data_IF_907807270933
#
_entry.id   IF_907807270933
#
_cell.length_a   1.000
_cell.length_b   1.000
_cell.length_c   1.000
_cell.angle_alpha   90.00
_cell.angle_beta   90.00
_cell.angle_gamma   90.00
#
_symmetry.space_group_name_H-M   'P 1'
#
loop_
_entity.id
_entity.type
_entity.pdbx_description
1 polymer ?
#
# COMPACT_ATOMS: atom_id res chain seq x y z
N UNK A 1 16.67 7.85 16.40
CA UNK A 1 17.38 9.11 15.64
C UNK A 1 18.83 8.73 15.76
N UNK A 2 19.51 9.75 14.53
CA UNK A 2 20.86 9.76 14.43
C UNK A 2 21.65 8.54 13.12
N UNK A 3 20.48 7.77 12.79
CA UNK A 3 21.39 5.99 12.14
C UNK A 3 20.76 7.01 10.28
N UNK A 4 20.66 7.88 10.27
CA UNK A 4 20.12 8.28 9.32
C UNK A 4 20.65 10.01 9.22
N UNK A 5 21.28 10.13 7.66
CA UNK A 5 20.98 11.72 7.59
C UNK A 5 20.84 12.05 6.58
N UNK A 6 20.24 13.71 6.44
CA UNK A 6 19.75 14.41 5.50
C UNK A 6 20.39 14.25 3.99
N UNK A 7 19.42 14.14 2.95
CA UNK A 7 19.97 14.48 1.44
C UNK A 7 20.42 15.47 1.27
N UNK A 8 21.00 15.62 0.30
CA UNK A 8 21.49 17.14 -0.49
C UNK A 8 20.55 15.96 -1.90
N UNK A 9 19.04 16.92 -1.77
CA UNK A 9 18.17 17.07 -2.98
C UNK A 9 18.90 17.77 -4.43
N UNK A 10 19.67 18.42 -4.27
CA UNK A 10 20.44 19.49 -5.57
C UNK A 10 21.48 18.52 -5.88
N UNK A 11 22.02 17.53 -5.40
CA UNK A 11 22.88 16.51 -6.13
C UNK A 11 21.72 15.60 -7.06
N UNK A 12 20.68 15.22 -6.87
CA UNK A 12 19.52 14.39 -7.65
C UNK A 12 19.26 15.33 -8.72
N UNK A 13 19.59 14.63 -10.16
CA UNK A 13 18.98 15.29 -11.19
C UNK A 13 17.64 15.28 -11.49
N UNK A 14 17.09 13.85 -11.03
CA UNK A 14 15.53 13.44 -11.21
C UNK A 14 14.97 14.29 -10.10
N UNK A 15 15.19 14.33 -9.04
CA UNK A 15 14.46 15.10 -8.39
C UNK A 15 13.24 16.03 -8.29
N UNK A 16 13.93 16.81 -9.28
CA UNK A 16 12.41 18.13 -9.54
C UNK A 16 11.36 17.16 -10.51
N UNK A 17 11.51 16.29 -10.82
CA UNK A 17 10.13 15.38 -11.80
C UNK A 17 10.05 14.08 -10.35
N UNK A 18 10.10 14.50 -9.43
CA UNK A 18 9.47 13.28 -8.22
C UNK A 18 7.82 13.99 -8.04
N UNK A 19 6.84 13.02 -8.16
CA UNK A 19 5.61 13.22 -7.61
C UNK A 19 5.58 14.18 -6.34
N UNK A 20 4.54 15.83 -6.61
CA UNK A 20 5.03 16.44 -5.55
C UNK A 20 4.42 16.37 -3.98
N UNK A 21 3.25 15.67 -4.28
CA UNK A 21 3.00 14.57 -2.58
C UNK A 21 3.59 13.78 -2.31
N UNK A 22 4.32 13.08 -2.73
CA UNK A 22 5.68 12.30 -2.37
C UNK A 22 6.71 12.80 -1.80
N UNK A 23 7.04 14.35 -2.15
CA UNK A 23 8.02 14.79 -1.79
C UNK A 23 7.52 15.58 -0.38
N UNK A 24 6.31 15.45 0.05
CA UNK A 24 5.62 15.91 1.75
C UNK A 24 5.33 15.04 2.16
N UNK A 25 5.43 13.44 2.19
CA UNK A 25 5.01 12.61 3.24
C UNK A 25 5.34 13.13 4.49
N UNK A 26 3.87 12.79 5.63
CA UNK A 26 4.62 12.98 7.00
C UNK A 26 5.43 12.29 7.74
N UNK A 27 6.76 12.82 7.92
CA UNK A 27 7.87 11.93 8.34
C UNK A 27 9.17 12.15 7.46
N UNK A 28 9.24 12.47 6.09
CA UNK A 28 10.28 12.42 5.19
C UNK A 28 11.23 13.67 5.53
N UNK A 29 10.66 14.86 5.88
CA UNK A 29 11.47 16.06 5.92
C UNK A 29 11.23 16.33 7.99
N UNK A 30 12.38 16.86 8.29
CA UNK A 30 12.74 17.11 9.57
C UNK A 30 13.76 18.64 9.32
N UNK A 31 13.64 19.69 10.39
CA UNK A 31 13.98 20.95 10.31
C UNK A 31 14.31 21.55 8.99
N UNK A 32 13.51 21.41 8.13
CA UNK A 32 13.59 21.62 6.61
C UNK A 32 14.59 20.63 5.34
N UNK A 33 14.94 19.53 6.21
CA UNK A 33 15.85 18.89 5.26
C UNK A 33 15.18 17.91 4.82
N UNK A 34 15.13 17.03 3.66
CA UNK A 34 14.99 15.54 3.46
C UNK A 34 15.66 14.91 3.87
N UNK A 35 15.18 13.27 4.07
CA UNK A 35 15.91 12.15 4.73
C UNK A 35 15.50 10.98 4.02
N UNK A 36 14.54 11.20 3.42
CA UNK A 36 14.26 10.06 2.86
C UNK A 36 14.18 10.39 0.66
N UNK A 37 14.00 9.72 0.45
CA UNK A 37 13.66 10.11 -1.38
C UNK A 37 12.60 8.79 -1.91
N UNK A 38 11.42 9.01 -1.95
CA UNK A 38 10.49 8.23 -2.80
C UNK A 38 10.83 7.75 -3.58
N UNK A 39 10.70 6.57 -4.28
CA UNK A 39 11.13 5.67 -5.04
C UNK A 39 9.75 4.76 -5.74
N UNK A 40 9.37 3.57 -4.90
CA UNK A 40 8.06 3.15 -5.96
C UNK A 40 6.81 3.68 -4.94
N UNK A 41 5.72 3.26 -5.26
CA UNK A 41 4.78 3.17 -4.14
C UNK A 41 3.37 2.74 -5.05
N UNK A 42 2.40 1.95 -3.97
CA UNK A 42 1.51 1.01 -4.58
C UNK A 42 0.07 1.48 -3.43
N UNK A 43 -0.71 0.29 -3.40
CA UNK A 43 -1.50 0.54 -2.46
C UNK A 43 -1.87 -1.11 -1.69
N UNK A 44 -2.90 -1.06 -1.13
CA UNK A 44 -2.96 -2.12 -0.07
C UNK A 44 -4.52 -1.63 -0.31
N UNK A 45 -5.44 -2.72 -1.06
CA UNK A 45 -6.91 -2.90 -0.93
C UNK A 45 -7.37 -4.47 -1.01
N UNK A 46 -8.61 -4.63 -1.61
CA UNK A 46 -9.07 -5.22 -1.46
C UNK A 46 -8.98 -5.60 -3.20
N UNK A 47 -8.44 -7.09 -3.51
CA UNK A 47 -8.89 -7.64 -4.80
C UNK A 47 -10.24 -8.64 -4.73
N UNK A 48 -11.01 -8.78 -5.23
CA UNK A 48 -12.18 -9.51 -5.55
C UNK A 48 -12.56 -10.01 -6.57
N UNK A 49 -13.66 -10.98 -7.10
CA UNK A 49 -14.70 -11.74 -7.98
C UNK A 49 -15.92 -11.12 -8.17
N UNK A 50 -15.90 -10.23 -9.07
CA UNK A 50 -17.05 -9.34 -9.00
C UNK A 50 -17.90 -10.10 -9.78
N UNK A 51 -17.94 -11.28 -10.12
CA UNK A 51 -18.89 -12.35 -10.50
C UNK A 51 -20.13 -13.13 -9.69
N UNK A 52 -18.85 -13.01 -8.32
CA UNK A 52 -19.44 -13.46 -6.96
C UNK A 52 -19.91 -12.47 -5.52
N UNK A 53 -19.57 -11.24 -5.72
CA UNK A 53 -19.74 -10.15 -5.17
C UNK A 53 -20.05 -8.99 -6.07
N UNK A 54 -20.99 -9.21 -6.72
CA UNK A 54 -21.54 -7.97 -8.19
C UNK A 54 -22.06 -6.84 -7.43
N UNK A 55 -22.51 -6.95 -6.14
CA UNK A 55 -23.29 -5.94 -4.91
C UNK A 55 -22.05 -4.50 -4.48
N UNK A 56 -20.92 -5.15 -4.76
CA UNK A 56 -19.49 -4.37 -4.66
C UNK A 56 -18.99 -3.80 -5.73
N UNK A 57 -19.18 -3.76 -7.06
CA UNK A 57 -18.85 -3.39 -8.09
C UNK A 57 -19.31 -1.95 -7.95
N UNK A 58 -20.28 -1.46 -7.96
CA UNK A 58 -20.65 0.09 -7.71
C UNK A 58 -21.04 0.45 -6.42
N UNK A 59 -20.23 -0.06 -5.06
CA UNK A 59 -20.40 0.13 -3.98
C UNK A 59 -18.55 -0.40 -3.38
N UNK A 60 -17.87 -0.03 -3.87
CA UNK A 60 -16.45 -0.41 -3.24
C UNK A 60 -16.19 0.06 -1.81
N UNK A 61 -15.81 -1.16 -1.08
CA UNK A 61 -16.01 -0.82 0.50
C UNK A 61 -14.99 -1.82 1.08
N UNK A 62 -14.01 -1.19 2.00
CA UNK A 62 -13.48 -2.06 2.89
C UNK A 62 -14.58 -3.21 3.68
N UNK A 63 -16.04 -2.76 3.75
CA UNK A 63 -17.03 -3.83 4.21
C UNK A 63 -17.61 -5.02 3.36
N UNK A 64 -16.39 -5.42 2.66
CA UNK A 64 -16.73 -6.58 2.28
C UNK A 64 -15.96 -7.81 3.09
N UNK A 65 -15.19 -7.51 3.49
CA UNK A 65 -14.25 -7.92 4.43
C UNK A 65 -15.05 -8.44 6.26
N UNK A 66 -15.82 -7.76 6.11
CA UNK A 66 -16.91 -8.17 7.43
C UNK A 66 -18.19 -8.63 6.64
N UNK A 67 -18.82 -8.43 5.47
CA UNK A 67 -19.81 -9.30 5.23
C UNK A 67 -19.82 -10.48 5.04
N UNK A 68 -21.32 -11.04 5.93
CA UNK A 68 -21.41 -11.97 6.53
C UNK A 68 -22.03 -13.40 5.75
N UNK A 69 -22.05 -12.69 4.33
CA UNK A 69 -22.55 -13.87 3.64
C UNK A 69 -21.39 -14.42 2.67
N UNK A 70 -19.77 -13.84 2.98
CA UNK A 70 -18.90 -14.39 2.48
C UNK A 70 -18.16 -15.14 3.68
N UNK A 71 -18.52 -15.40 5.14
CA UNK A 71 -17.66 -16.26 6.14
C UNK A 71 -17.36 -17.01 5.31
N UNK A 72 -15.91 -17.13 5.56
CA UNK A 72 -14.97 -18.34 4.95
C UNK A 72 -14.44 -18.55 3.93
N UNK A 73 -14.66 -16.99 3.26
CA UNK A 73 -14.19 -16.83 1.83
C UNK A 73 -13.75 -15.62 1.56
N UNK A 74 -13.10 -15.08 2.70
CA UNK A 74 -12.20 -13.90 2.48
C UNK A 74 -11.27 -14.11 3.12
N UNK A 75 -10.20 -13.20 2.97
CA UNK A 75 -8.35 -13.38 3.32
C UNK A 75 -8.45 -12.06 3.86
N UNK A 76 -7.10 -11.90 4.65
CA UNK A 76 -6.34 -10.44 4.85
C UNK A 76 -5.18 -10.90 4.95
N UNK A 77 -3.89 -9.73 5.15
CA UNK A 77 -2.79 -9.80 5.42
C UNK A 77 -2.54 -9.98 7.08
N UNK A 78 -1.18 -11.04 7.34
CA UNK A 78 -1.06 -11.12 8.48
C UNK A 78 0.15 -10.21 9.02
N UNK A 79 -0.34 -8.77 9.37
CA UNK A 79 0.36 -7.93 9.62
C UNK A 79 -0.50 -6.67 10.16
N UNK A 80 0.17 -6.09 10.74
CA UNK A 80 -0.10 -4.86 11.61
C UNK A 80 -0.69 -3.73 10.11
N UNK A 81 0.29 -3.25 9.43
CA UNK A 81 0.11 -2.38 8.96
C UNK A 81 -1.29 -2.69 7.66
N UNK A 82 -1.10 -3.88 7.10
CA UNK A 82 -2.16 -4.41 5.91
C UNK A 82 -3.50 -4.60 7.11
N UNK A 83 -3.22 -5.64 7.77
CA UNK A 83 -4.37 -5.66 8.63
C UNK A 83 -5.16 -4.81 9.88
N UNK A 84 -4.61 -4.25 10.48
CA UNK A 84 -4.85 -4.09 11.85
C UNK A 84 -5.18 -2.25 11.24
N UNK A 85 -4.63 -1.25 10.78
CA UNK A 85 -5.09 -0.32 9.69
C UNK A 85 -5.82 -0.53 9.07
N UNK A 86 -6.56 -1.68 7.94
CA UNK A 86 -7.56 -1.74 7.42
C UNK A 86 -8.75 -1.43 8.31
N UNK A 87 -8.35 -2.65 9.31
CA UNK A 87 -9.50 -2.27 10.83
C UNK A 87 -9.89 -1.21 11.21
N UNK A 88 -8.89 -0.49 11.61
CA UNK A 88 -9.24 1.03 11.36
C UNK A 88 -9.48 1.55 10.61
N UNK A 89 -9.66 1.60 9.79
CA UNK A 89 -10.29 2.47 8.93
C UNK A 89 -11.44 2.19 8.46
N UNK A 90 -11.97 0.76 8.66
CA UNK A 90 -13.40 0.22 8.43
C UNK A 90 -14.19 0.86 9.72
N UNK A 91 -13.62 1.29 10.68
CA UNK A 91 -14.12 0.82 12.02
C UNK A 91 -14.26 2.50 12.48
N UNK A 92 -14.07 3.35 11.24
CA UNK A 92 -14.13 4.65 11.50
C UNK A 92 -13.00 5.66 12.38
N UNK A 93 -11.76 5.19 12.64
CA UNK A 93 -10.60 5.99 13.17
C UNK A 93 -10.40 6.97 12.20
N UNK A 94 -9.94 8.28 13.05
CA UNK A 94 -9.31 9.28 12.10
C UNK A 94 -8.45 9.58 12.15
N UNK A 95 -7.56 9.34 12.46
CA UNK A 95 -6.08 8.76 12.10
C UNK A 95 -5.71 6.99 12.35
N UNK A 96 -5.53 6.15 11.45
CA UNK A 96 -5.53 4.72 11.93
C UNK A 96 -3.65 4.63 12.28
N UNK A 97 -3.02 5.56 12.73
CA UNK A 97 -1.76 5.16 12.82
C UNK A 97 -1.32 5.96 13.98
N UNK A 98 -2.31 6.65 14.92
CA UNK A 98 -2.51 7.34 15.94
C UNK A 98 -3.91 7.46 16.93
N UNK A 99 -4.35 6.23 16.80
CA UNK A 99 -5.45 5.72 17.35
C UNK A 99 -5.32 6.54 19.22
N UNK A 100 -6.67 6.47 19.10
CA UNK A 100 -7.17 7.37 20.57
C UNK A 100 -7.33 5.61 21.29
N UNK A 101 -7.42 5.34 22.37
CA UNK A 101 -8.10 4.05 23.18
C UNK A 101 -9.04 3.89 22.48
N UNK A 102 -10.03 5.11 22.47
CA UNK A 102 -11.60 4.23 22.23
C UNK A 102 -11.94 4.15 20.83
N UNK A 103 -10.74 4.50 19.86
CA UNK A 103 -10.75 3.82 18.77
C UNK A 103 -9.77 2.26 18.25
N UNK A 104 -9.07 2.36 18.91
CA UNK A 104 -8.06 1.21 19.31
C UNK A 104 -9.59 -0.08 19.79
N UNK A 105 -10.37 0.28 20.74
CA UNK A 105 -11.30 -0.27 21.72
C UNK A 105 -12.29 -0.71 20.01
N UNK A 106 -12.80 0.21 19.28
CA UNK A 106 -13.72 -0.50 18.07
C UNK A 106 -12.94 -1.16 17.31
N UNK A 107 -11.56 -0.79 17.02
CA UNK A 107 -10.60 -1.45 16.03
C UNK A 107 -10.56 -3.35 16.50
N UNK A 108 -10.63 -3.05 17.50
CA UNK A 108 -10.41 -4.48 17.95
C UNK A 108 -11.06 -5.19 18.21
N UNK A 109 -13.17 -4.43 18.24
CA UNK A 109 -14.13 -5.08 18.36
C UNK A 109 -14.41 -5.41 16.90
N UNK A 110 -13.78 -4.42 15.55
CA UNK A 110 -14.01 -4.51 14.26
C UNK A 110 -13.58 -6.29 14.04
N UNK A 111 -11.72 -6.06 14.40
CA UNK A 111 -10.97 -7.83 14.29
C UNK A 111 -12.03 -8.63 14.58
N UNK A 112 -12.64 -8.42 15.88
CA UNK A 112 -13.42 -9.66 16.66
C UNK A 112 -14.28 -9.77 16.15
N UNK A 113 -14.91 -9.28 15.48
CA UNK A 113 -16.44 -9.13 14.44
C UNK A 113 -15.97 -9.74 13.26
N UNK A 114 -14.77 -9.50 12.03
CA UNK A 114 -14.28 -9.81 11.06
C UNK A 114 -13.38 -11.72 11.56
N UNK A 115 -12.92 -11.69 12.50
CA UNK A 115 -12.31 -13.19 12.42
C UNK A 115 -13.02 -14.25 12.28
N UNK A 116 -14.10 -14.78 12.66
CA UNK A 116 -15.12 -15.45 12.16
C UNK A 116 -15.53 -15.90 11.05
N UNK A 117 -15.31 -14.54 9.86
CA UNK A 117 -15.61 -14.64 8.76
C UNK A 117 -14.44 -14.84 7.48
N UNK A 118 -13.38 -14.53 8.46
CA UNK A 118 -11.77 -14.98 7.39
C UNK A 118 -11.46 -16.46 6.90
N UNK A 119 -11.37 -16.68 5.99
CA UNK A 119 -10.74 -17.86 5.63
C UNK A 119 -9.43 -18.45 6.10
N UNK A 120 -8.09 -17.40 5.87
CA UNK A 120 -7.34 -17.35 6.59
C UNK A 120 -6.39 -15.78 6.45
N UNK A 121 -5.31 -15.50 7.55
CA UNK A 121 -4.23 -14.45 7.25
C UNK A 121 -3.17 -15.49 6.12
N UNK A 122 -2.79 -14.31 5.57
CA UNK A 122 -1.86 -14.19 4.51
C UNK A 122 -0.63 -13.59 5.19
N UNK A 123 0.52 -14.39 4.39
CA UNK A 123 1.67 -14.17 4.52
C UNK A 123 2.52 -13.36 3.48
N UNK A 124 2.05 -14.45 1.81
CA UNK A 124 2.34 -13.91 0.70
C UNK A 124 1.22 -13.89 -0.26
N UNK A 125 1.21 -12.95 -1.26
CA UNK A 125 -0.29 -12.03 -1.51
C UNK A 125 -0.73 -13.38 -2.85
N UNK A 126 0.50 -13.96 -3.21
CA UNK A 126 0.14 -15.74 -3.86
C UNK A 126 -1.20 -16.58 -3.77
N UNK A 127 -0.95 -16.43 -1.90
CA UNK A 127 -1.98 -17.38 -1.36
C UNK A 127 -3.46 -17.02 -2.08
N UNK A 128 -3.40 -15.57 -2.06
CA UNK A 128 -4.98 -15.00 -1.81
C UNK A 128 -5.28 -15.06 -3.70
N UNK A 129 -4.20 -14.87 -4.07
CA UNK A 129 -4.59 -15.12 -5.73
C UNK A 129 -4.99 -16.12 -6.03
N UNK A 130 -4.33 -17.33 -6.11
CA UNK A 130 -4.62 -19.00 -5.73
C UNK A 130 -5.96 -19.16 -5.35
N UNK A 131 -6.15 -18.88 -4.41
CA UNK A 131 -7.69 -18.84 -3.35
C UNK A 131 -8.89 -18.11 -4.45
N UNK A 132 -8.36 -17.07 -4.76
CA UNK A 132 -9.36 -16.29 -5.89
C UNK A 132 -9.25 -17.16 -7.09
N UNK A 133 -8.74 -17.79 -7.96
CA UNK A 133 -8.19 -18.46 -8.86
C UNK A 133 -9.39 -19.74 -8.82
N UNK A 134 -9.03 -20.42 -7.93
CA UNK A 134 -9.36 -21.44 -7.76
C UNK A 134 -11.16 -21.35 -7.18
N UNK A 135 -11.43 -20.06 -6.67
CA UNK A 135 -12.89 -19.85 -6.32
C UNK A 135 -13.23 -20.23 -4.54
N UNK A 136 -12.29 -20.56 -4.14
CA UNK A 136 -12.28 -20.84 -2.91
C UNK A 136 -12.47 -19.36 -2.08
N UNK A 137 -11.96 -18.32 -2.54
CA UNK A 137 -11.81 -16.83 -1.95
C UNK A 137 -12.71 -15.84 -3.15
N UNK A 138 -13.68 -15.26 -2.61
CA UNK A 138 -14.49 -14.31 -3.06
C UNK A 138 -13.66 -12.79 -2.84
N UNK A 139 -13.12 -12.73 -1.83
CA UNK A 139 -12.32 -11.00 -1.47
C UNK A 139 -10.78 -11.96 -0.59
N UNK A 140 -9.93 -10.93 -0.94
CA UNK A 140 -8.74 -10.44 0.39
C UNK A 140 -8.19 -9.28 -0.35
N UNK A 141 -7.64 -9.04 0.98
CA UNK A 141 -6.25 -7.85 0.74
C UNK A 141 -5.43 -8.26 0.03
N UNK A 142 -5.08 -7.70 -0.66
CA UNK A 142 -3.35 -7.38 -1.48
C UNK A 142 -3.09 -6.09 -1.39
N UNK A 143 -1.88 -6.24 -2.74
CA UNK A 143 -1.13 -5.12 -2.94
C UNK A 143 -1.75 -5.20 -4.51
N UNK A 144 -1.29 -4.29 -5.50
CA UNK A 144 -1.44 -3.92 -6.37
C UNK A 144 -1.45 -5.01 -7.67
N UNK A 145 0.33 -5.04 -7.53
CA UNK A 145 0.54 -5.98 -7.93
C UNK A 145 -0.01 -7.23 -8.45
N UNK A 146 -0.78 -7.72 -7.18
CA UNK A 146 -1.59 -8.91 -7.90
C UNK A 146 -2.76 -8.87 -8.76
N UNK A 147 -3.40 -7.39 -8.57
CA UNK A 147 -4.29 -7.33 -9.81
C UNK A 147 -3.94 -7.10 -11.00
N UNK A 148 -2.69 -7.09 -11.43
CA UNK A 148 -2.15 -7.04 -13.01
C UNK A 148 -1.50 -8.47 -12.90
N UNK A 149 -1.01 -9.12 -11.92
CA UNK A 149 -0.87 -10.46 -12.52
C UNK A 149 -1.87 -11.58 -12.44
N UNK A 150 -3.45 -11.40 -12.01
CA UNK A 150 -4.10 -12.47 -12.24
C UNK A 150 -5.12 -11.78 -13.84
N UNK A 151 -5.19 -10.57 -13.53
CA UNK A 151 -5.67 -10.12 -15.04
C UNK A 151 -4.73 -10.38 -16.26
N UNK A 152 -3.35 -10.08 -16.07
CA UNK A 152 -2.52 -11.40 -17.35
C UNK A 152 -2.65 -12.22 -17.68
N UNK A 153 -3.25 -13.47 -16.36
CA UNK A 153 -3.73 -14.74 -16.35
C UNK A 153 -4.70 -15.07 -17.25
N UNK A 154 -5.87 -14.07 -17.15
CA UNK A 154 -7.20 -13.90 -18.00
C UNK A 154 -8.16 -14.38 -16.61
N UNK A 155 -7.95 -13.66 -15.30
CA UNK A 155 -8.65 -14.22 -13.98
C UNK A 155 -9.91 -13.26 -14.11
N UNK A 156 -11.00 -13.12 -13.55
CA UNK A 156 -12.31 -12.28 -13.70
C UNK A 156 -12.33 -11.60 -12.04
N UNK A 157 -11.33 -10.74 -12.10
CA UNK A 157 -10.77 -9.55 -10.58
C UNK A 157 -11.01 -8.53 -10.84
N UNK A 158 -11.51 -7.77 -10.07
CA UNK A 158 -11.15 -6.24 -9.71
C UNK A 158 -10.36 -6.11 -8.73
N UNK A 159 -10.27 -5.00 -8.51
CA UNK A 159 -9.18 -4.23 -7.67
C UNK A 159 -9.85 -2.91 -6.97
N UNK A 160 -10.46 -2.92 -5.90
CA UNK A 160 -11.02 -1.86 -5.28
C UNK A 160 -10.72 -0.28 -5.22
N UNK A 161 -11.10 0.33 -5.04
CA UNK A 161 -10.66 2.09 -4.60
C UNK A 161 -12.06 2.32 -4.09
N UNK A 162 -12.24 1.60 -2.06
CA UNK A 162 -12.78 1.82 -1.23
C UNK A 162 -12.93 3.18 -0.98
N UNK A 163 -14.26 3.48 -0.87
CA UNK A 163 -14.82 4.83 -0.27
C UNK A 163 -14.66 5.60 0.93
N UNK A 164 -13.73 4.58 1.83
CA UNK A 164 -13.40 4.85 3.09
C UNK A 164 -11.69 5.26 2.35
N UNK A 165 -11.31 5.04 1.52
CA UNK A 165 -9.58 5.43 1.22
C UNK A 165 -8.98 4.16 0.92
N UNK A 166 -8.63 4.10 -0.15
CA UNK A 166 -7.31 2.80 0.03
C UNK A 166 -5.93 2.88 0.69
N UNK A 167 -5.41 2.15 1.29
CA UNK A 167 -3.84 2.41 2.03
C UNK A 167 -2.40 2.50 1.02
N UNK A 168 -1.65 3.74 1.25
CA UNK A 168 -0.71 4.04 -0.01
C UNK A 168 0.33 3.66 1.07
N UNK A 169 1.26 2.68 0.30
CA UNK A 169 2.32 2.72 1.13
C UNK A 169 3.38 3.50 -0.07
N UNK A 170 4.57 4.21 0.38
CA UNK A 170 5.80 4.49 -0.30
C UNK A 170 7.26 3.83 0.22
N UNK A 171 7.78 3.11 -1.02
CA UNK A 171 9.08 2.77 -0.61
C UNK A 171 10.21 3.85 -1.22
N UNK A 172 11.26 3.79 -0.33
CA UNK A 172 12.45 5.04 -0.73
C UNK A 172 13.79 4.42 -0.48
N UNK A 173 14.64 5.53 -0.08
CA UNK A 173 16.06 5.39 0.33
C UNK A 173 15.89 6.24 1.28
N UNK A 174 17.46 5.86 2.30
CA UNK A 174 17.66 6.98 3.25
C UNK A 174 19.28 6.46 3.23
N UNK A 175 20.02 7.50 3.79
CA UNK A 175 21.03 7.70 3.93
C UNK A 175 21.70 7.37 5.19
N UNK A 176 22.61 6.33 5.17
CA UNK A 176 22.86 5.61 6.75
C UNK A 176 24.31 6.43 7.47
N UNK A 177 23.92 7.25 8.54
CA UNK A 177 25.28 7.75 9.10
C UNK A 177 26.46 7.09 8.99
N UNK A 178 26.87 5.75 8.78
CA UNK A 178 27.80 4.96 8.98
C UNK A 178 28.21 4.23 7.54
N UNK A 179 27.63 5.30 6.62
CA UNK A 179 28.18 4.77 5.26
C UNK A 179 29.48 5.05 5.03
N UNK A 180 30.29 4.50 4.34
CA UNK A 180 31.81 4.84 3.95
C UNK A 180 31.50 6.20 3.35
N UNK A 181 32.38 6.99 3.77
CA UNK A 181 32.57 8.46 2.98
C UNK A 181 33.47 8.39 1.89
N UNK A 182 33.75 7.21 1.44
CA UNK A 182 34.04 7.72 0.12
C UNK A 182 33.23 6.98 -1.07
N UNK A 183 32.58 6.53 -0.43
CA UNK A 183 31.35 5.88 -1.36
C UNK A 183 30.05 7.14 -1.47
N UNK A 184 30.03 8.26 -1.20
CA UNK A 184 28.76 9.48 -1.19
C UNK A 184 28.20 9.43 -2.73
N UNK A 185 29.27 9.42 -3.43
CA UNK A 185 29.10 10.65 -4.67
C UNK A 185 28.11 8.70 -5.07
N UNK A 186 29.18 8.08 -5.22
CA UNK A 186 28.24 6.24 -5.52
C UNK A 186 26.43 5.98 -5.16
N UNK A 187 26.43 6.05 -3.87
CA UNK A 187 25.21 6.45 -3.23
C UNK A 187 24.08 7.21 -4.11
N UNK A 188 24.45 8.48 -4.42
CA UNK A 188 23.60 9.12 -5.15
C UNK A 188 23.69 9.28 -6.31
N UNK A 189 24.69 8.78 -6.73
CA UNK A 189 24.46 8.03 -8.29
C UNK A 189 23.65 6.98 -8.29
N UNK A 190 23.33 6.16 -7.23
CA UNK A 190 22.72 4.85 -7.26
C UNK A 190 21.08 5.47 -7.28
N UNK A 191 21.20 6.40 -5.95
CA UNK A 191 19.20 7.15 -5.58
C UNK A 191 19.14 8.05 -7.12
N UNK A 192 19.69 8.26 -7.75
CA UNK A 192 19.54 9.66 -9.05
C UNK A 192 19.11 8.39 -10.16
N UNK A 193 19.47 7.31 -10.56
CA UNK A 193 19.75 6.45 -11.42
C UNK A 193 18.22 5.40 -11.43
N UNK A 194 18.31 5.25 -10.05
CA UNK A 194 16.66 4.56 -9.70
C UNK A 194 15.60 5.79 -9.56
N UNK A 195 15.71 6.70 -9.13
CA UNK A 195 14.80 7.81 -9.68
C UNK A 195 14.58 8.45 -11.21
N UNK A 196 14.96 7.69 -12.06
CA UNK A 196 15.06 8.31 -13.66
C UNK A 196 13.69 7.26 -14.28
N UNK A 197 13.18 8.27 -15.30
CA UNK A 197 12.60 7.97 -16.15
C UNK A 197 12.28 6.48 -16.48
N UNK A 198 13.52 5.75 -17.06
CA UNK A 198 13.84 4.48 -17.48
C UNK A 198 13.17 3.21 -16.64
N UNK A 199 14.18 3.87 -15.23
CA UNK A 199 13.22 2.72 -14.02
C UNK A 199 12.30 2.88 -13.92
N UNK A 200 11.27 3.70 -13.65
CA UNK A 200 9.96 4.30 -13.45
C UNK A 200 9.17 3.19 -14.61
N UNK A 201 9.42 3.64 -15.59
CA UNK A 201 8.48 2.95 -16.57
C UNK A 201 8.74 1.19 -16.36
N UNK A 202 10.20 0.94 -16.46
CA UNK A 202 10.27 -0.65 -15.85
C UNK A 202 9.84 -1.07 -14.66
N UNK A 203 9.86 -0.47 -13.71
CA UNK A 203 8.73 -0.22 -12.28
C UNK A 203 7.63 -0.80 -12.57
N UNK A 204 6.93 0.65 -13.23
CA UNK A 204 5.18 0.29 -13.86
C UNK A 204 4.47 -0.83 -14.40
N UNK A 205 5.52 -1.52 -15.52
CA UNK A 205 4.92 -2.15 -16.88
C UNK A 205 5.16 -3.36 -16.12
N UNK A 206 6.18 -3.47 -15.14
CA UNK A 206 7.16 -5.15 -15.13
C UNK A 206 6.55 -5.54 -13.52
N UNK A 207 6.47 -4.60 -13.03
CA UNK A 207 6.02 -5.00 -11.13
C UNK A 207 4.51 -4.30 -11.52
N UNK A 208 3.84 -3.80 -11.47
CA UNK A 208 2.50 -2.68 -11.60
C UNK A 208 2.59 -2.25 -10.62
N UNK A 209 3.72 -1.87 -10.11
CA UNK A 209 3.99 -0.43 -9.48
C UNK A 209 4.23 1.15 -9.57
N UNK A 210 3.64 2.53 -8.27
CA UNK A 210 3.55 3.13 -9.45
C UNK A 210 4.84 3.82 -8.56
N UNK A 211 5.74 4.64 -9.84
CA UNK A 211 7.07 5.16 -9.49
C UNK A 211 6.86 6.76 -9.23
N UNK A 212 7.73 7.01 -7.88
CA UNK A 212 8.47 8.34 -7.55
C UNK A 212 8.12 9.41 -9.04
N UNK A 213 9.04 9.13 -10.06
CA UNK A 213 9.34 9.99 -11.09
C UNK A 213 7.59 9.87 -12.05
N UNK A 214 7.03 11.04 -11.91
CA UNK A 214 5.94 11.14 -13.01
C UNK A 214 5.98 11.06 -14.13
N UNK A 215 7.19 11.76 -14.67
CA UNK A 215 7.64 11.91 -16.42
C UNK A 215 7.43 10.16 -16.93
N UNK A 216 7.57 9.19 -15.57
CA UNK A 216 7.44 8.18 -16.25
C UNK A 216 6.33 7.48 -16.91
N UNK A 217 5.15 8.27 -15.69
CA UNK A 217 3.92 7.78 -16.39
C UNK A 217 3.19 8.34 -17.90
N UNK A 218 4.12 9.26 -17.95
CA UNK A 218 3.45 9.68 -19.57
C UNK A 218 4.68 9.21 -20.44
N UNK A 219 5.02 8.15 -20.45
CA UNK A 219 5.99 7.53 -21.14
C UNK A 219 5.46 6.27 -21.36
N UNK A 220 4.62 5.54 -20.10
CA UNK A 220 3.63 4.72 -20.64
C UNK A 220 1.98 4.52 -21.38
N UNK A 221 1.89 3.65 -22.33
CA UNK A 221 0.64 3.85 -22.82
C UNK A 221 -0.41 3.24 -21.98
N UNK A 222 -1.39 4.60 -22.41
CA UNK A 222 -2.22 4.74 -21.12
C UNK A 222 -3.22 3.52 -21.28
N UNK A 223 -3.73 2.33 -22.19
CA UNK A 223 -4.41 1.38 -22.39
C UNK A 223 -3.38 0.53 -21.14
N UNK A 224 -2.07 0.41 -21.25
CA UNK A 224 -0.98 -0.43 -20.40
C UNK A 224 -1.38 0.03 -18.90
N UNK A 225 -1.40 1.36 -18.96
CA UNK A 225 -1.64 1.90 -17.29
C UNK A 225 -2.93 1.46 -16.64
N UNK A 226 -4.04 1.09 -17.47
CA UNK A 226 -5.61 0.88 -17.01
C UNK A 226 -5.44 -0.49 -16.94
N UNK A 227 -4.48 -1.33 -17.69
CA UNK A 227 -5.00 -2.88 -17.61
C UNK A 227 -3.52 -3.12 -16.25
N UNK A 228 -2.96 -2.21 -15.78
CA UNK A 228 -2.49 -2.44 -14.33
C UNK A 228 -3.01 -1.67 -13.56
N UNK A 229 -4.28 -1.48 -13.31
CA UNK A 229 -5.23 -0.89 -12.53
C UNK A 229 -5.29 0.87 -11.98
N UNK A 230 -4.29 1.42 -12.84
CA UNK A 230 -3.66 3.21 -12.92
C UNK A 230 -4.64 4.05 -13.48
N UNK A 231 -5.77 4.27 -12.80
CA UNK A 231 -6.73 5.24 -12.91
C UNK A 231 -6.40 6.77 -13.48
N UNK A 232 -4.98 7.04 -13.44
CA UNK A 232 -4.81 8.71 -14.18
C UNK A 232 -3.08 8.21 -14.51
N UNK A 233 -2.73 8.86 -15.77
CA UNK A 233 -1.24 8.86 -16.09
C UNK A 233 -0.67 10.26 -15.18
N UNK A 234 -1.75 10.58 -14.45
CA UNK A 234 -1.03 11.66 -13.22
C UNK A 234 -0.90 10.99 -11.61
N UNK A 235 0.19 10.66 -11.40
CA UNK A 235 0.38 10.01 -9.90
C UNK A 235 -0.63 10.67 -8.78
N UNK A 236 -0.07 12.04 -8.43
CA UNK A 236 -0.98 13.03 -7.45
C UNK A 236 -2.57 13.04 -7.78
N UNK A 237 -3.20 12.29 -8.67
CA UNK A 237 -4.74 12.25 -8.34
C UNK A 237 -5.30 10.85 -7.60
N UNK A 238 -4.13 9.83 -7.83
CA UNK A 238 -4.58 8.50 -7.25
C UNK A 238 -3.92 8.82 -6.18
N UNK A 239 -3.02 9.09 -5.62
CA UNK A 239 -2.10 9.56 -4.53
C UNK A 239 -3.31 10.54 -3.41
N UNK A 240 -4.07 11.39 -4.16
CA UNK A 240 -4.75 12.29 -3.27
C UNK A 240 -5.52 11.90 -2.35
N UNK A 241 -6.49 10.58 -2.76
CA UNK A 241 -7.17 9.65 -2.56
C UNK A 241 -6.76 8.53 -1.41
N UNK A 242 -5.64 8.37 -1.11
CA UNK A 242 -5.55 7.03 -0.87
C UNK A 242 -5.02 8.23 0.95
N UNK A 243 -4.79 7.18 1.62
CA UNK A 243 -4.02 6.84 3.32
C UNK A 243 -2.80 7.44 3.23
N UNK A 244 -1.80 7.21 3.48
CA UNK A 244 -0.61 7.19 3.56
C UNK A 244 0.03 6.80 4.39
N UNK A 245 0.37 5.38 4.19
CA UNK A 245 1.19 4.95 5.69
C UNK A 245 2.24 5.77 6.33
N UNK A 246 2.45 6.06 7.39
CA UNK A 246 3.09 6.45 8.38
C UNK A 246 3.55 5.56 9.56
N UNK A 247 4.74 6.10 10.69
CA UNK A 247 4.75 5.21 11.68
C UNK A 247 3.91 4.98 12.57
N UNK A 248 3.80 4.13 13.24
CA UNK A 248 2.23 3.86 14.00
C UNK A 248 2.87 4.32 15.54
N UNK A 249 2.33 5.05 16.24
CA UNK A 249 2.81 5.54 17.52
C UNK A 249 2.47 4.48 18.80
N UNK A 250 1.53 3.86 18.50
CA UNK A 250 1.33 2.31 19.66
C UNK A 250 1.35 1.03 18.99
N UNK A 251 2.60 0.90 18.04
CA UNK A 251 2.69 -0.37 17.54
C UNK A 251 3.27 -1.32 18.47
N UNK A 252 3.33 -1.78 19.67
CA UNK A 252 3.32 -2.67 20.49
C UNK A 252 2.25 -2.86 21.24
N UNK A 253 1.50 -1.99 21.32
CA UNK A 253 0.05 -2.51 22.07
C UNK A 253 -0.83 -3.01 20.80
N UNK A 254 -0.50 -2.33 19.50
CA UNK A 254 -1.49 -2.70 18.40
C UNK A 254 -1.47 -4.02 17.89
N UNK A 255 0.24 -4.73 18.33
CA UNK A 255 0.66 -6.50 17.92
C UNK A 255 0.12 -7.25 18.75
N UNK A 256 -0.21 -6.73 20.49
CA UNK A 256 -0.42 -7.59 21.33
C UNK A 256 -2.21 -7.55 20.92
N UNK A 257 -2.46 -6.48 21.06
CA UNK A 257 -4.06 -6.90 20.50
C UNK A 257 -4.64 -7.54 19.23
N UNK A 258 -3.89 -7.48 18.19
CA UNK A 258 -3.94 -8.39 16.84
C UNK A 258 -3.74 -10.12 17.32
N UNK A 259 -2.71 -10.40 17.77
CA UNK A 259 -2.53 -11.57 18.49
C UNK A 259 -3.32 -12.11 19.58
N UNK A 260 -3.93 -11.31 20.51
CA UNK A 260 -4.86 -11.62 20.93
C UNK A 260 -6.13 -12.38 20.62
N UNK A 261 -6.37 -11.04 18.91
CA UNK A 261 -8.04 -11.23 19.04
C UNK A 261 -7.81 -12.89 17.53
N UNK A 262 -6.56 -12.78 17.06
CA UNK A 262 -6.44 -14.01 16.87
C UNK A 262 -6.13 -15.21 16.97
N UNK A 263 -5.73 -14.92 18.42
CA UNK A 263 -6.14 -16.08 19.20
C UNK A 263 -7.39 -16.52 20.01
N UNK A 264 -8.23 -15.23 19.98
CA UNK A 264 -9.74 -15.31 19.95
C UNK A 264 -9.68 -14.74 21.57
N UNK A 265 -9.40 -14.14 22.25
CA UNK A 265 -9.72 -13.23 23.59
C UNK A 265 -9.62 -11.62 22.83
#
# INVERSE_FOLDING_TARGET
AGIIEPIDTSRLSNWPDITPSLKTIPGTVYGGKQYFIPTDWGQTSVLYRPDLAPEYVDNESWGILWDPKYKGRLSMSDSLVDGVMVAAIYSGAENPFDMTDAEMAKTRAALKEQLPLIRFYWDSPSEVEQALASGELVAGTTWNDSYATMKSEGHNVAYMSPKEGAMTWVCGFCIMTDHDPAKIDKIYDYIDAYMSVETGVYEITEYGYGHGNAKAFEQVDPQTLADLGFTSSNPDDMLGSGIFQVAMTNEAALQEMFDEVKAGY
#
